data_IF_192375677746
#
_entry.id   IF_192375677746
#
_cell.length_a   1.000
_cell.length_b   1.000
_cell.length_c   1.000
_cell.angle_alpha   90.00
_cell.angle_beta   90.00
_cell.angle_gamma   90.00
#
_symmetry.space_group_name_H-M   'P 1'
#
loop_
_entity.id
_entity.type
_entity.pdbx_description
1 polymer ?
#
# COMPACT_ATOMS: atom_id res chain seq x y z
N UNK A 1 4.71 15.27 -5.55
CA UNK A 1 3.50 14.71 -4.98
C UNK A 1 2.73 16.07 -5.45
N UNK A 2 1.18 15.59 -6.22
CA UNK A 2 0.58 16.58 -6.30
C UNK A 2 -0.43 16.96 -4.95
N UNK A 3 -0.16 17.76 -4.59
CA UNK A 3 -1.34 17.92 -2.99
C UNK A 3 -1.82 19.84 -3.65
N UNK A 4 -3.30 19.71 -4.02
CA UNK A 4 -3.45 21.05 -3.83
C UNK A 4 -2.80 22.36 -3.38
N UNK A 5 -2.51 23.35 -4.09
CA UNK A 5 -2.08 24.35 -3.13
C UNK A 5 -2.33 25.28 -2.62
N UNK A 6 -1.51 24.83 -0.77
CA UNK A 6 -2.08 25.97 0.01
C UNK A 6 -0.78 25.33 0.76
N UNK A 7 0.00 25.62 1.69
CA UNK A 7 0.92 24.56 2.93
C UNK A 7 -0.14 23.85 3.72
N UNK A 8 -0.07 23.03 3.63
CA UNK A 8 -0.92 22.29 4.53
C UNK A 8 0.00 21.48 5.38
N UNK A 9 -0.34 20.83 6.51
CA UNK A 9 0.30 20.33 7.59
C UNK A 9 0.20 18.40 7.18
N UNK A 10 -1.07 18.17 5.87
CA UNK A 10 -1.60 17.10 5.85
C UNK A 10 -2.29 17.33 4.60
N UNK A 11 -2.25 15.99 3.44
CA UNK A 11 -2.45 16.07 2.35
C UNK A 11 -3.96 14.91 2.32
N UNK A 12 -4.71 15.22 1.55
CA UNK A 12 -5.53 13.66 1.48
C UNK A 12 -5.58 13.33 0.12
N UNK A 13 -6.46 12.24 -0.18
CA UNK A 13 -5.87 11.51 -1.11
C UNK A 13 -4.53 11.35 -2.28
N UNK A 14 -3.26 11.32 -1.70
CA UNK A 14 -2.40 11.98 -1.73
C UNK A 14 -2.46 10.72 -2.93
N UNK A 15 -1.47 11.38 -4.86
CA UNK A 15 -1.12 10.51 -5.52
C UNK A 15 0.62 11.09 -6.09
N UNK A 16 1.06 10.17 -6.36
CA UNK A 16 2.68 10.32 -7.06
C UNK A 16 2.59 11.47 -7.95
N UNK A 17 3.27 12.41 -8.52
CA UNK A 17 3.40 13.10 -9.79
C UNK A 17 3.27 12.88 -10.97
N UNK A 18 4.15 11.78 -11.02
CA UNK A 18 4.49 10.54 -11.64
C UNK A 18 4.05 9.03 -11.65
N UNK A 19 4.16 8.51 -12.38
CA UNK A 19 3.44 6.69 -12.73
C UNK A 19 4.54 6.00 -12.04
N UNK A 20 4.69 5.75 -11.06
CA UNK A 20 6.31 5.09 -10.69
C UNK A 20 5.99 3.27 -10.76
N UNK A 21 4.65 3.54 -10.68
CA UNK A 21 3.55 1.74 -9.65
C UNK A 21 3.52 0.99 -11.61
N UNK A 22 3.82 1.52 -12.41
CA UNK A 22 2.92 0.80 -14.07
C UNK A 22 1.58 0.66 -14.16
N UNK A 23 0.59 1.86 -12.97
CA UNK A 23 -0.58 1.64 -13.28
C UNK A 23 -1.47 2.48 -14.09
N UNK A 24 -0.26 2.94 -15.42
CA UNK A 24 -0.47 3.73 -16.75
C UNK A 24 -1.82 5.21 -16.27
N UNK A 25 -1.57 5.35 -14.84
CA UNK A 25 -2.13 7.02 -14.66
C UNK A 25 -1.35 7.54 -13.11
N UNK A 26 -1.15 8.73 -13.05
CA UNK A 26 -0.58 10.01 -11.69
C UNK A 26 -1.87 10.09 -11.55
N UNK A 27 -2.82 10.34 -11.81
CA UNK A 27 -4.38 11.33 -11.62
C UNK A 27 -5.29 10.62 -10.84
N UNK A 28 -5.79 11.71 -9.66
CA UNK A 28 -6.49 11.28 -8.83
C UNK A 28 -7.80 10.86 -8.95
N UNK A 29 -8.63 9.57 -8.63
CA UNK A 29 -9.91 9.08 -8.73
C UNK A 29 -9.53 7.97 -9.89
N UNK A 30 -8.08 7.83 -10.60
CA UNK A 30 -8.19 7.00 -11.76
C UNK A 30 -7.37 5.89 -10.91
N UNK A 31 -7.20 4.73 -11.93
CA UNK A 31 -6.68 3.13 -11.15
C UNK A 31 -5.52 3.67 -10.58
N UNK A 32 -4.69 4.40 -10.15
CA UNK A 32 -3.63 4.86 -9.32
C UNK A 32 -3.57 4.58 -8.06
N UNK A 33 -2.41 4.34 -7.50
CA UNK A 33 -2.59 4.40 -6.00
C UNK A 33 -2.34 5.60 -5.38
N UNK A 34 -3.37 5.74 -4.15
CA UNK A 34 -3.35 6.82 -3.45
C UNK A 34 -3.25 6.79 -2.07
N UNK A 35 -2.97 8.03 -1.17
CA UNK A 35 -2.93 7.23 0.10
C UNK A 35 -3.88 8.31 0.82
N UNK A 36 -4.67 7.86 1.97
CA UNK A 36 -6.14 8.28 1.77
C UNK A 36 -5.57 10.11 2.84
N UNK A 37 -4.36 9.64 3.44
CA UNK A 37 -3.65 10.98 4.52
C UNK A 37 -2.18 10.57 4.26
N UNK A 38 -1.45 11.80 3.92
CA UNK A 38 -0.21 12.06 3.72
C UNK A 38 -0.28 13.48 4.83
N UNK A 39 1.41 12.76 5.41
CA UNK A 39 2.35 14.05 6.10
C UNK A 39 3.61 14.09 5.52
N UNK A 40 4.30 14.85 5.34
CA UNK A 40 5.57 14.91 5.33
C UNK A 40 6.35 15.97 6.76
N UNK A 41 7.23 15.22 7.16
CA UNK A 41 7.75 15.49 8.79
C UNK A 41 9.29 15.72 8.41
N UNK A 42 9.33 16.17 9.70
CA UNK A 42 11.04 16.19 9.91
C UNK A 42 11.48 15.81 11.41
N UNK A 43 11.86 14.28 11.54
CA UNK A 43 12.24 13.81 12.63
C UNK A 43 13.09 15.03 13.37
N UNK A 44 12.45 15.22 14.55
CA UNK A 44 13.18 15.77 15.65
C UNK A 44 14.82 15.30 16.06
N UNK A 45 15.17 14.40 16.03
CA UNK A 45 16.28 13.76 16.93
C UNK A 45 17.22 13.53 15.72
N UNK A 46 17.25 13.64 14.24
CA UNK A 46 18.14 13.38 13.46
C UNK A 46 17.97 14.44 12.24
N UNK A 47 17.01 15.31 12.22
CA UNK A 47 16.42 16.18 11.48
C UNK A 47 16.39 15.63 9.82
N UNK A 48 16.07 14.48 9.63
CA UNK A 48 15.63 13.53 8.88
C UNK A 48 13.94 13.87 8.59
N UNK A 49 14.15 13.59 7.22
CA UNK A 49 12.60 14.19 6.46
C UNK A 49 12.12 12.71 6.15
N UNK A 50 10.69 12.82 6.36
CA UNK A 50 10.20 11.54 6.16
C UNK A 50 8.78 11.75 5.86
N UNK A 51 8.57 10.28 5.18
CA UNK A 51 6.85 10.50 4.60
C UNK A 51 6.23 9.32 5.53
N UNK A 52 4.71 10.24 5.54
CA UNK A 52 4.07 9.68 6.41
C UNK A 52 2.88 8.92 5.69
N UNK A 53 2.56 8.16 4.73
CA UNK A 53 1.38 7.82 4.34
C UNK A 53 0.49 7.13 5.91
N UNK A 54 -0.65 7.54 5.76
CA UNK A 54 -1.92 7.12 6.59
C UNK A 54 -2.93 6.47 5.59
N UNK A 55 -3.17 4.92 6.23
CA UNK A 55 -4.68 4.71 5.45
C UNK A 55 -5.98 4.51 6.87
N UNK A 56 -6.63 4.45 6.54
CA UNK A 56 -7.88 4.21 7.48
C UNK A 56 -8.80 3.39 7.29
N UNK A 57 -9.19 2.69 8.27
CA UNK A 57 -10.06 1.39 7.91
C UNK A 57 -10.97 1.94 9.10
N UNK A 58 -12.16 2.66 8.79
CA UNK A 58 -13.31 2.28 10.22
C UNK A 58 -14.24 1.57 10.14
N UNK A 59 -14.83 1.10 8.91
CA UNK A 59 -16.33 -0.08 9.11
C UNK A 59 -15.80 -1.43 8.16
N UNK A 60 -14.27 -1.16 7.23
CA UNK A 60 -14.33 -2.33 6.27
C UNK A 60 -14.18 -3.61 6.69
N UNK A 61 -14.85 -4.25 6.24
CA UNK A 61 -14.73 -5.88 6.69
C UNK A 61 -14.54 -6.41 4.92
N UNK A 62 -13.27 -7.16 4.88
CA UNK A 62 -12.76 -7.64 3.88
C UNK A 62 -13.29 -8.99 3.84
N UNK A 63 -14.03 -9.59 2.44
CA UNK A 63 -14.11 -10.45 1.76
C UNK A 63 -12.53 -11.47 1.95
N UNK A 64 -12.40 -12.99 1.86
CA UNK A 64 -11.09 -13.12 1.35
C UNK A 64 -11.18 -12.53 -0.14
N UNK A 65 -11.10 -12.03 -0.60
CA UNK A 65 -10.91 -12.06 -2.36
C UNK A 65 -9.37 -11.88 -2.20
N UNK A 66 -9.16 -12.73 -3.32
CA UNK A 66 -7.77 -12.95 -4.34
C UNK A 66 -8.24 -11.90 -5.38
N UNK A 67 -7.15 -10.51 -5.33
CA UNK A 67 -7.10 -9.96 -6.63
C UNK A 67 -6.39 -10.38 -7.36
N UNK A 68 -5.52 -11.52 -7.28
CA UNK A 68 -4.68 -12.27 -8.26
C UNK A 68 -5.50 -13.07 -9.28
N UNK A 69 -6.56 -13.26 -8.65
CA UNK A 69 -7.41 -14.36 -9.30
C UNK A 69 -8.68 -13.99 -9.48
N UNK A 70 -9.12 -12.61 -10.16
CA UNK A 70 -10.00 -12.34 -10.66
C UNK A 70 -10.33 -12.60 -12.36
N UNK A 71 -9.60 -13.18 -12.71
CA UNK A 71 -9.43 -14.13 -13.97
C UNK A 71 -9.90 -15.26 -14.11
N UNK A 72 -10.23 -15.79 -12.87
CA UNK A 72 -10.90 -17.05 -13.12
C UNK A 72 -12.51 -16.42 -13.69
N UNK A 73 -12.72 -17.58 -14.62
CA UNK A 73 -13.92 -17.56 -15.45
C UNK A 73 -15.19 -18.01 -14.40
N UNK A 74 -16.00 -16.57 -13.62
CA UNK A 74 -17.52 -17.13 -13.68
C UNK A 74 -18.10 -17.48 -14.83
N UNK A 75 -18.49 -19.14 -15.15
CA UNK A 75 -18.89 -18.96 -16.52
C UNK A 75 -19.61 -18.50 -17.41
N UNK A 76 -20.10 -16.85 -16.78
CA UNK A 76 -20.92 -16.25 -17.96
C UNK A 76 -20.01 -14.82 -17.76
N UNK A 77 -19.46 -14.93 -17.49
CA UNK A 77 -18.13 -13.82 -18.12
C UNK A 77 -16.74 -13.65 -18.54
N UNK A 78 -16.53 -13.48 -19.77
CA UNK A 78 -15.11 -13.96 -19.91
C UNK A 78 -14.16 -13.42 -18.97
N UNK A 79 -12.63 -14.03 -18.92
CA UNK A 79 -11.77 -13.49 -17.91
C UNK A 79 -10.91 -12.37 -18.75
N UNK A 80 -11.23 -10.84 -17.72
CA UNK A 80 -10.34 -10.02 -18.26
C UNK A 80 -8.77 -9.59 -18.23
N UNK A 81 -8.23 -10.51 -17.58
CA UNK A 81 -6.87 -10.67 -17.62
C UNK A 81 -6.65 -9.17 -16.38
N UNK A 82 -7.63 -9.35 -15.20
CA UNK A 82 -6.88 -8.15 -13.96
C UNK A 82 -5.98 -8.83 -13.81
N UNK A 83 -6.41 -10.14 -12.78
CA UNK A 83 -5.46 -10.55 -12.25
C UNK A 83 -4.12 -10.58 -12.69
N UNK A 84 -3.92 -11.05 -13.40
CA UNK A 84 -2.17 -11.37 -14.04
C UNK A 84 -1.58 -9.78 -14.64
N UNK A 85 -2.80 -9.15 -15.05
CA UNK A 85 -1.73 -7.73 -14.99
C UNK A 85 -1.54 -6.89 -13.51
N UNK A 86 -2.52 -7.24 -12.62
CA UNK A 86 -2.15 -6.61 -11.41
C UNK A 86 -0.58 -7.46 -10.98
N UNK A 87 -0.32 -8.96 -11.26
CA UNK A 87 0.91 -9.49 -10.87
C UNK A 87 2.26 -9.38 -11.36
N UNK A 88 1.72 -9.10 -13.12
CA UNK A 88 3.29 -8.48 -14.15
C UNK A 88 3.38 -7.02 -13.29
N UNK A 89 2.15 -6.45 -12.83
CA UNK A 89 2.84 -5.05 -12.52
C UNK A 89 3.40 -4.91 -11.55
N UNK A 90 2.96 -5.51 -10.47
CA UNK A 90 3.55 -5.43 -9.23
C UNK A 90 5.01 -6.38 -8.65
N UNK A 91 5.14 -7.42 -8.80
CA UNK A 91 5.64 -8.67 -8.96
C UNK A 91 7.19 -8.01 -8.93
N UNK A 92 7.85 -7.24 -10.11
CA UNK A 92 8.92 -6.85 -10.16
C UNK A 92 9.29 -5.77 -9.20
N UNK A 93 8.31 -4.83 -9.17
CA UNK A 93 8.51 -3.54 -8.18
C UNK A 93 8.69 -4.36 -6.35
N UNK A 94 7.85 -5.65 -6.23
CA UNK A 94 7.96 -6.05 -4.78
C UNK A 94 9.40 -7.32 -4.25
N UNK A 95 9.78 -7.32 -5.72
CA UNK A 95 11.12 -8.38 -5.73
C UNK A 95 11.98 -7.02 -5.08
N UNK A 96 12.08 -5.71 -6.23
CA UNK A 96 12.83 -4.91 -6.03
C UNK A 96 13.35 -3.91 -4.50
N UNK A 97 11.87 -4.41 -3.86
CA UNK A 97 11.07 -3.65 -3.04
C UNK A 97 12.76 -3.54 -1.31
N UNK A 98 12.90 -2.81 -0.96
CA UNK A 98 13.98 -2.91 0.43
C UNK A 98 13.21 -3.21 1.40
N UNK A 99 11.59 -3.13 1.81
CA UNK A 99 10.93 -3.59 2.89
C UNK A 99 10.00 -4.87 2.11
N UNK A 100 9.38 -5.04 1.15
CA UNK A 100 8.52 -5.80 1.27
C UNK A 100 9.61 -7.33 1.02
N UNK A 101 9.46 -8.52 1.57
CA UNK A 101 9.55 -9.71 1.26
C UNK A 101 9.44 -10.33 0.07
N UNK A 102 10.28 -10.70 -1.04
CA UNK A 102 10.33 -11.30 -2.23
C UNK A 102 9.59 -12.62 -2.13
N UNK A 103 8.97 -12.73 -2.93
CA UNK A 103 8.23 -14.21 -2.94
C UNK A 103 8.39 -14.99 -4.48
N UNK A 104 8.69 -16.06 -4.23
CA UNK A 104 8.93 -17.02 -5.76
C UNK A 104 7.53 -17.31 -6.16
N UNK A 105 6.32 -17.10 -5.64
CA UNK A 105 5.32 -17.24 -6.73
C UNK A 105 4.24 -16.23 -5.95
N UNK A 106 3.55 -14.76 -7.01
CA UNK A 106 2.99 -14.26 -6.41
C UNK A 106 0.95 -14.53 -6.79
N UNK A 107 0.93 -15.19 -7.33
CA UNK A 107 -0.53 -15.42 -7.62
C UNK A 107 -0.83 -15.90 -6.15
N UNK A 108 -2.52 -15.64 -5.54
CA UNK A 108 -2.57 -16.46 -4.38
C UNK A 108 -2.10 -15.76 -3.07
N UNK A 109 -0.95 -15.02 -3.20
CA UNK A 109 -0.16 -15.15 -1.97
C UNK A 109 -0.89 -13.48 -1.26
N UNK A 110 0.02 -13.47 -0.29
CA UNK A 110 -0.79 -12.59 0.97
C UNK A 110 -1.11 -10.88 0.41
N UNK A 111 0.18 -10.60 -0.72
CA UNK A 111 0.02 -9.21 -0.99
C UNK A 111 -0.96 -9.24 -2.10
N UNK A 112 -2.21 -10.33 -3.00
CA UNK A 112 -3.33 -9.83 -3.24
C UNK A 112 -3.94 -9.93 -2.77
N UNK A 113 -4.06 -10.11 -0.67
CA UNK A 113 -5.84 -10.00 -0.53
C UNK A 113 -5.88 -8.80 0.06
N UNK A 114 -7.11 -8.41 0.03
CA UNK A 114 -7.18 -6.96 1.39
C UNK A 114 -7.22 -7.63 2.46
N UNK A 115 -6.71 -6.70 3.58
CA UNK A 115 -6.26 -5.57 3.24
C UNK A 115 -4.98 -4.98 2.37
N UNK A 116 -4.08 -6.38 2.68
CA UNK A 116 -2.83 -6.87 2.10
C UNK A 116 -2.43 -5.93 0.65
N UNK A 117 -3.29 -6.27 -0.13
CA UNK A 117 -3.45 -5.57 -1.55
C UNK A 117 -3.01 -3.85 -1.65
N UNK A 118 -3.85 -3.11 -0.97
CA UNK A 118 -3.48 -1.79 -0.63
C UNK A 118 -2.43 -1.45 0.38
N UNK A 119 -1.95 -2.24 1.11
CA UNK A 119 -0.66 -1.83 2.18
C UNK A 119 0.68 -2.71 1.25
N UNK A 120 0.53 -3.25 0.15
CA UNK A 120 1.46 -3.37 -0.32
C UNK A 120 1.91 -2.05 -1.59
N UNK A 121 0.80 -1.62 -2.23
CA UNK A 121 0.73 -0.76 -3.32
C UNK A 121 1.47 0.39 -2.67
N UNK A 122 0.82 0.96 -1.13
CA UNK A 122 1.37 2.44 -0.41
C UNK A 122 3.23 1.80 -0.18
N UNK A 123 3.56 0.98 0.62
CA UNK A 123 4.75 0.51 0.79
C UNK A 123 5.53 0.84 -0.48
N UNK A 124 5.22 0.30 -1.82
CA UNK A 124 5.86 0.72 -2.87
C UNK A 124 5.96 1.79 -3.34
N UNK A 125 4.46 2.68 -3.41
CA UNK A 125 4.31 4.12 -3.49
C UNK A 125 5.52 4.75 -2.68
N UNK A 126 5.68 4.75 -1.53
CA UNK A 126 6.50 5.32 -0.45
C UNK A 126 7.64 5.15 -0.84
N UNK A 127 8.54 4.02 -1.30
CA UNK A 127 9.22 3.83 -1.84
C UNK A 127 10.43 4.88 -2.80
N UNK A 128 9.22 4.14 -3.61
CA UNK A 128 9.34 5.04 -5.39
C UNK A 128 9.07 6.30 -4.93
N UNK A 129 8.48 7.21 -4.19
CA UNK A 129 8.82 8.49 -4.08
C UNK A 129 10.06 8.89 -3.54
N UNK A 130 10.88 8.39 -2.83
CA UNK A 130 11.98 8.16 -2.46
C UNK A 130 13.16 8.22 -3.24
N UNK A 131 13.10 7.48 -4.29
CA UNK A 131 13.46 6.64 -5.19
C UNK A 131 13.77 7.84 -5.99
N UNK A 132 12.52 8.72 -6.55
CA UNK A 132 12.05 9.26 -7.64
C UNK A 132 11.95 10.53 -7.22
N UNK A 133 13.08 11.18 -6.22
CA UNK A 133 12.54 12.62 -5.62
C UNK A 133 12.73 13.77 -6.39
N UNK A 134 13.42 13.63 -7.29
CA UNK A 134 13.52 14.92 -8.53
C UNK A 134 12.32 14.91 -9.25
N UNK A 135 11.94 14.07 -9.56
CA UNK A 135 10.19 13.81 -10.32
C UNK A 135 9.81 14.34 -9.28
N UNK A 136 9.68 14.04 -8.07
CA UNK A 136 8.46 14.25 -7.18
C UNK A 136 8.84 15.39 -6.60
N UNK A 137 9.76 16.14 -6.61
CA UNK A 137 10.20 17.21 -5.95
C UNK A 137 10.24 17.23 -4.57
N UNK A 138 10.42 15.71 -4.04
CA UNK A 138 10.18 15.83 -2.93
C UNK A 138 11.39 14.86 -2.25
N UNK A 139 12.39 15.51 -0.97
CA UNK A 139 13.36 14.61 -0.53
C UNK A 139 12.95 13.98 0.63
N UNK A 140 12.94 12.77 1.00
CA UNK A 140 12.89 12.05 1.68
C UNK A 140 13.98 10.84 1.94
N UNK A 141 14.45 10.99 3.84
CA UNK A 141 15.26 9.70 4.01
C UNK A 141 15.05 8.85 4.28
N UNK A 142 13.29 8.87 4.10
CA UNK A 142 12.74 7.30 4.98
C UNK A 142 11.20 7.80 5.11
N UNK A 143 9.98 6.22 5.72
CA UNK A 143 8.90 6.86 5.52
C UNK A 143 8.57 6.02 6.74
N UNK A 144 7.25 6.28 7.51
CA UNK A 144 6.46 5.25 8.34
C UNK A 144 5.04 5.03 7.78
N UNK A 145 4.93 3.92 7.29
CA UNK A 145 3.33 3.64 7.11
C UNK A 145 2.54 3.31 8.64
N UNK A 146 1.33 4.52 8.37
CA UNK A 146 0.19 4.40 9.79
C UNK A 146 -1.05 4.01 9.21
N UNK A 147 -1.24 3.10 10.10
CA UNK A 147 -2.95 2.62 9.66
C UNK A 147 -3.57 2.17 11.11
N UNK A 148 -4.67 3.72 10.52
CA UNK A 148 -5.57 3.70 11.49
C UNK A 148 -6.58 2.84 11.33
N UNK A 149 -7.05 2.22 12.58
CA UNK A 149 -7.92 0.95 12.94
C UNK A 149 -8.58 1.39 13.95
N UNK A 150 -9.75 1.72 14.07
CA UNK A 150 -10.55 2.00 15.54
C UNK A 150 -10.80 0.80 16.22
N UNK A 151 -10.59 0.22 17.38
CA UNK A 151 -10.50 -0.83 18.13
C UNK A 151 -12.04 -1.50 18.35
N UNK A 152 -12.82 -0.38 17.63
CA UNK A 152 -13.91 -1.46 17.56
C UNK A 152 -14.28 -1.97 16.52
N UNK A 153 -13.40 -1.91 15.13
CA UNK A 153 -13.54 -2.23 14.34
C UNK A 153 -12.62 -4.09 14.16
N UNK A 154 -13.67 -4.82 15.46
CA UNK A 154 -13.53 -6.40 15.40
C UNK A 154 -13.53 -7.12 14.06
N UNK A 155 -14.05 -6.64 12.96
CA UNK A 155 -14.33 -7.62 11.90
C UNK A 155 -13.44 -7.72 11.30
N UNK A 156 -12.08 -6.58 11.53
CA UNK A 156 -10.92 -6.57 10.62
C UNK A 156 -9.74 -7.00 11.83
N UNK A 157 -9.74 -6.93 13.01
CA UNK A 157 -8.81 -6.87 14.04
C UNK A 157 -8.90 -8.61 14.35
N UNK A 158 -9.65 -9.12 14.45
CA UNK A 158 -9.69 -10.21 15.04
C UNK A 158 -10.44 -11.60 13.72
N UNK A 159 -10.04 -10.83 12.97
CA UNK A 159 -10.09 -12.00 11.67
C UNK A 159 -9.04 -12.67 11.25
N UNK A 160 -9.15 -14.39 10.76
CA UNK A 160 -7.40 -15.09 10.80
C UNK A 160 -7.77 -14.70 9.36
N UNK A 161 -6.72 -14.38 8.47
CA UNK A 161 -6.28 -14.81 7.09
C UNK A 161 -6.29 -16.17 6.86
N UNK A 162 -6.72 -16.83 6.08
CA UNK A 162 -7.01 -18.25 5.47
C UNK A 162 -5.13 -18.71 5.12
N UNK A 163 -4.90 -17.74 4.70
CA UNK A 163 -3.21 -18.04 3.70
C UNK A 163 -1.79 -17.86 4.56
N UNK A 164 -2.26 -17.17 6.04
CA UNK A 164 -1.63 -17.20 7.39
C UNK A 164 -1.98 -17.71 8.14
N UNK A 165 -2.81 -18.09 8.50
CA UNK A 165 -3.44 -18.30 9.83
C UNK A 165 -3.49 -17.43 11.05
N UNK A 166 -3.35 -16.53 10.83
CA UNK A 166 -3.23 -15.34 11.35
C UNK A 166 -3.67 -14.26 11.45
N UNK A 167 -4.10 -12.85 12.34
CA UNK A 167 -4.55 -12.02 12.40
C UNK A 167 -3.80 -11.13 11.06
N UNK A 168 -4.52 -10.11 11.09
CA UNK A 168 -4.23 -8.76 10.01
C UNK A 168 -2.68 -8.26 10.24
N UNK A 169 -2.33 -7.68 11.58
CA UNK A 169 -1.14 -7.00 11.79
C UNK A 169 -0.05 -7.95 12.01
N UNK A 170 -0.35 -9.43 12.48
CA UNK A 170 0.86 -10.53 12.30
C UNK A 170 1.14 -10.56 11.55
N UNK A 171 0.30 -11.22 10.28
CA UNK A 171 0.17 -11.48 8.91
C UNK A 171 0.92 -10.41 7.96
N UNK A 172 0.83 -9.06 8.19
CA UNK A 172 1.62 -8.09 7.40
C UNK A 172 2.83 -7.51 7.75
N UNK A 173 2.64 -7.51 9.12
CA UNK A 173 4.29 -7.52 9.33
C UNK A 173 5.51 -8.75 9.38
N UNK A 174 5.08 -9.87 9.37
CA UNK A 174 5.81 -10.94 8.62
C UNK A 174 6.26 -10.87 7.05
N UNK A 175 5.29 -10.20 6.57
CA UNK A 175 6.11 -9.69 5.45
C UNK A 175 6.70 -8.21 4.48
N UNK A 176 7.08 -7.50 6.04
CA UNK A 176 8.25 -6.76 6.08
C UNK A 176 9.45 -7.36 6.46
N UNK A 177 10.30 -6.51 5.98
CA UNK A 177 11.56 -6.80 6.13
C UNK A 177 11.90 -5.90 7.11
N UNK A 178 11.68 -4.68 7.58
CA UNK A 178 12.03 -3.57 8.89
C UNK A 178 10.47 -3.60 9.34
N UNK A 179 10.28 -4.55 10.37
CA UNK A 179 8.52 -4.07 11.13
C UNK A 179 8.14 -2.45 11.68
N UNK A 180 9.66 -2.00 12.07
CA UNK A 180 9.36 -0.24 12.85
C UNK A 180 9.07 0.06 11.78
N UNK A 181 8.78 0.28 10.13
CA UNK A 181 8.47 0.83 9.51
C UNK A 181 7.12 1.16 9.04
N UNK A 182 5.78 0.55 9.89
CA UNK A 182 4.80 -0.01 9.88
C UNK A 182 3.91 -0.25 11.47
N UNK A 183 2.89 1.16 11.47
CA UNK A 183 2.09 1.10 13.11
C UNK A 183 0.69 1.42 12.63
N UNK A 184 -0.11 0.31 13.78
CA UNK A 184 -1.43 0.74 13.61
C UNK A 184 -1.73 1.29 14.92
N UNK A 185 -3.04 2.48 14.52
CA UNK A 185 -3.35 3.55 15.61
C UNK A 185 -4.63 3.51 15.02
N UNK A 186 -5.21 3.48 16.94
CA UNK A 186 -6.54 3.92 17.20
C UNK A 186 -7.35 4.94 16.99
#
# INVERSE_FOLDING_TARGET
VKCDAEPQYIGFEVVSAEDHLNEKSSTRGSNCTSVDAFIYAVHRGDEKRWLIPIEWKYTENYSNEDKSNEDRPNEDKGSNGKGQERVRRYSALTDASSQLKSLGNYYGSIYYQEPFYQLMRQTLWAENIIKHSEEEKLVAEGYLHIHVIPNDNKDLLDKKYRVSGKGMEETWRSMLKDQSKYVIVD
#
